data_IF_538866113077
#
_entry.id   IF_538866113077
#
_cell.length_a   1.000
_cell.length_b   1.000
_cell.length_c   1.000
_cell.angle_alpha   90.00
_cell.angle_beta   90.00
_cell.angle_gamma   90.00
#
_symmetry.space_group_name_H-M   'P 1'
#
loop_
_entity.id
_entity.type
_entity.pdbx_description
1 polymer ?
#
# COMPACT_ATOMS: atom_id res chain seq x y z
N UNK A 1 -1.25 13.04 10.25
CA UNK A 1 -1.95 14.19 10.04
C UNK A 1 -1.57 15.49 9.82
N UNK A 2 -0.80 15.90 11.40
CA UNK A 2 -0.52 16.95 10.76
C UNK A 2 0.64 17.82 10.04
N UNK A 3 1.10 17.30 9.42
CA UNK A 3 2.36 17.45 8.26
C UNK A 3 1.59 17.65 6.54
N UNK A 4 0.69 16.54 6.76
CA UNK A 4 0.05 16.80 5.58
C UNK A 4 -1.12 18.33 5.67
N UNK A 5 -1.62 18.57 6.45
CA UNK A 5 -2.59 19.69 6.87
C UNK A 5 -1.51 21.31 6.89
N UNK A 6 0.05 20.48 7.36
CA UNK A 6 0.83 21.76 7.37
C UNK A 6 1.89 22.02 6.18
N UNK A 7 1.99 21.07 4.78
CA UNK A 7 1.87 21.24 3.57
C UNK A 7 0.57 21.86 2.55
N UNK A 8 -0.27 21.35 3.04
CA UNK A 8 -1.08 21.93 1.91
C UNK A 8 -1.50 23.70 2.45
N UNK A 9 -1.24 23.70 3.70
CA UNK A 9 -1.65 25.37 3.88
C UNK A 9 -0.04 25.88 3.20
N UNK A 10 1.35 25.89 3.43
CA UNK A 10 2.26 26.10 3.26
C UNK A 10 2.79 25.98 1.76
N UNK A 11 2.80 25.13 1.91
CA UNK A 11 3.57 24.38 0.14
C UNK A 11 2.37 23.89 -0.56
N UNK A 12 1.44 23.92 -0.82
CA UNK A 12 0.47 22.59 -1.44
C UNK A 12 1.03 21.71 -2.60
N UNK A 13 1.98 22.01 -3.38
CA UNK A 13 2.52 21.33 -4.49
C UNK A 13 3.19 20.21 -3.84
N UNK A 14 3.51 20.43 -2.65
CA UNK A 14 4.04 19.04 -1.87
C UNK A 14 3.41 17.71 -1.75
N UNK A 15 1.73 18.42 -1.61
CA UNK A 15 1.03 17.41 -1.57
C UNK A 15 1.23 16.07 -2.59
N UNK A 16 1.82 16.60 -4.05
CA UNK A 16 1.99 15.57 -4.71
C UNK A 16 2.69 14.16 -4.42
N UNK A 17 3.57 14.66 -3.13
CA UNK A 17 4.57 13.78 -2.53
C UNK A 17 3.87 12.59 -1.68
N UNK A 18 2.54 13.67 -0.87
CA UNK A 18 1.77 12.37 0.09
C UNK A 18 0.65 11.65 -1.24
N UNK A 19 -0.13 12.00 -1.91
CA UNK A 19 -0.58 11.63 -3.24
C UNK A 19 0.13 10.15 -3.80
N UNK A 20 1.41 10.20 -3.88
CA UNK A 20 2.05 9.58 -4.72
C UNK A 20 2.57 8.13 -3.78
N UNK A 21 3.21 8.29 -2.55
CA UNK A 21 3.48 7.63 -1.62
C UNK A 21 2.48 6.96 -0.87
N UNK A 22 1.16 7.37 -1.02
CA UNK A 22 0.10 6.35 -0.19
C UNK A 22 -1.01 7.04 -1.19
N UNK A 23 -1.28 7.08 -1.97
CA UNK A 23 -2.58 6.93 -3.14
C UNK A 23 -1.90 5.70 -4.19
N UNK A 24 -1.32 6.01 -4.80
CA UNK A 24 -0.33 5.35 -5.69
C UNK A 24 0.30 3.82 -4.94
N UNK A 25 0.91 4.09 -3.96
CA UNK A 25 1.48 2.55 -3.04
C UNK A 25 0.36 1.92 -2.56
N UNK A 26 -0.65 2.50 -2.27
CA UNK A 26 -2.12 1.31 -2.34
C UNK A 26 -2.52 0.92 -3.16
N UNK A 27 -2.70 1.46 -4.63
CA UNK A 27 -3.33 0.95 -5.50
C UNK A 27 -1.93 -0.08 -6.56
N UNK A 28 -1.02 0.17 -5.85
CA UNK A 28 0.43 -0.64 -6.52
C UNK A 28 0.42 -1.73 -5.64
N UNK A 29 1.30 -1.53 -4.36
CA UNK A 29 1.54 -2.49 -3.41
C UNK A 29 0.30 -2.79 -2.89
N UNK A 30 -0.76 -2.11 -2.04
CA UNK A 30 -1.75 -2.76 -1.17
C UNK A 30 -2.61 -3.84 -2.29
N UNK A 31 -2.60 -4.00 -3.07
CA UNK A 31 -3.46 -4.98 -3.60
C UNK A 31 -2.92 -6.45 -3.26
N UNK A 32 -1.80 -6.26 -3.74
CA UNK A 32 -0.76 -7.36 -3.66
C UNK A 32 -0.42 -7.75 -1.81
N UNK A 33 -0.74 -7.06 -1.11
CA UNK A 33 -0.80 -6.87 0.38
C UNK A 33 -1.99 -7.33 0.94
N UNK A 34 -3.11 -6.82 0.28
CA UNK A 34 -4.65 -7.19 0.56
C UNK A 34 -4.74 -9.15 0.08
N UNK A 35 -4.38 -9.10 -1.07
CA UNK A 35 -4.21 -10.38 -1.34
C UNK A 35 -3.51 -11.55 -0.48
N UNK A 36 -2.36 -11.10 0.10
CA UNK A 36 -2.02 -11.56 1.25
C UNK A 36 -2.18 -11.93 2.36
N UNK A 37 -2.74 -10.72 2.68
CA UNK A 37 -3.47 -10.85 4.06
C UNK A 37 -4.65 -11.93 4.02
N UNK A 38 -5.70 -11.81 2.95
CA UNK A 38 -6.88 -12.63 2.68
C UNK A 38 -5.68 -14.42 3.19
N UNK A 39 -4.86 -14.59 2.38
CA UNK A 39 -3.67 -15.73 2.25
C UNK A 39 -3.57 -16.15 3.36
N UNK A 40 -2.94 -15.41 4.04
CA UNK A 40 -2.09 -15.67 5.52
C UNK A 40 -3.55 -15.83 6.76
N UNK A 41 -4.31 -15.32 6.70
CA UNK A 41 -5.02 -15.02 7.63
C UNK A 41 -6.48 -15.52 7.51
N UNK A 42 -6.83 -16.44 6.43
CA UNK A 42 -7.68 -17.48 6.08
C UNK A 42 -9.38 -16.44 6.19
N UNK A 43 -9.13 -15.22 5.45
CA UNK A 43 -10.00 -14.06 5.46
C UNK A 43 -10.97 -14.54 4.51
N UNK A 44 -12.24 -14.39 4.02
CA UNK A 44 -13.34 -14.36 3.78
C UNK A 44 -12.94 -13.61 3.18
N UNK A 45 -13.52 -13.59 1.45
CA UNK A 45 -13.39 -12.53 0.90
C UNK A 45 -13.86 -11.36 0.97
N UNK A 46 -15.07 -11.37 1.46
CA UNK A 46 -15.12 -9.98 1.60
C UNK A 46 -14.93 -9.24 3.36
N UNK A 47 -14.17 -9.69 3.95
CA UNK A 47 -13.80 -9.41 5.53
C UNK A 47 -12.59 -8.76 5.43
N UNK A 48 -12.53 -8.01 6.12
CA UNK A 48 -11.10 -7.64 6.74
C UNK A 48 -9.85 -6.80 6.20
N UNK A 49 -10.33 -6.53 4.54
CA UNK A 49 -9.56 -6.20 3.53
C UNK A 49 -9.83 -4.98 2.71
N UNK A 50 -10.72 -4.38 3.31
CA UNK A 50 -11.55 -2.91 2.68
C UNK A 50 -10.81 -2.00 2.73
N UNK A 51 -9.71 -2.02 3.13
CA UNK A 51 -8.42 -1.10 2.90
C UNK A 51 -8.08 -0.77 1.78
N UNK A 52 -7.87 -1.98 1.04
CA UNK A 52 -7.55 -2.07 -0.17
C UNK A 52 -8.70 -2.30 -1.72
N UNK A 53 -9.54 -1.86 -1.17
CA UNK A 53 -10.62 -2.28 -2.02
C UNK A 53 -10.99 -0.37 -2.59
N UNK A 54 -11.32 -0.06 -4.04
CA UNK A 54 -11.27 0.77 -4.27
C UNK A 54 -12.55 1.15 -5.03
N UNK A 55 -13.99 1.45 -4.56
CA UNK A 55 -15.16 1.19 -4.80
C UNK A 55 -15.16 1.95 -6.39
N UNK A 56 -14.45 2.96 -6.34
CA UNK A 56 -14.57 3.86 -7.38
C UNK A 56 -13.82 3.48 -9.01
N UNK A 57 -12.57 2.60 -8.27
CA UNK A 57 -11.75 2.30 -9.36
C UNK A 57 -11.17 1.01 -9.62
N UNK A 58 -12.42 0.18 -10.42
CA UNK A 58 -12.20 -1.12 -10.37
C UNK A 58 -10.73 -1.76 -11.11
N UNK A 59 -10.27 -2.97 -10.50
CA UNK A 59 -9.01 -3.62 -10.87
C UNK A 59 -8.32 -3.63 -12.21
N UNK A 60 -9.17 -3.58 -12.95
CA UNK A 60 -8.85 -3.34 -14.76
C UNK A 60 -8.52 -2.06 -14.67
N UNK A 61 -9.12 -1.23 -13.99
CA UNK A 61 -9.04 0.55 -14.55
C UNK A 61 -7.85 1.08 -14.03
N UNK A 62 -7.22 -0.14 -12.59
CA UNK A 62 -6.23 0.39 -11.95
C UNK A 62 -5.08 1.21 -12.70
N UNK A 63 -4.61 0.32 -13.87
CA UNK A 63 -3.80 1.01 -14.65
C UNK A 63 -3.61 2.07 -15.50
N UNK A 64 -4.95 1.97 -16.37
CA UNK A 64 -5.01 3.21 -17.06
C UNK A 64 -5.29 4.41 -16.40
N UNK A 65 -5.83 4.22 -14.84
CA UNK A 65 -6.01 5.43 -14.07
C UNK A 65 -4.33 5.80 -13.91
N UNK A 66 -3.36 5.10 -13.32
CA UNK A 66 -1.97 5.59 -12.96
C UNK A 66 -1.47 6.07 -13.91
N UNK A 67 -1.67 5.79 -15.55
CA UNK A 67 -1.28 6.15 -16.40
C UNK A 67 -1.48 7.44 -16.49
N UNK A 68 -2.86 7.33 -16.46
CA UNK A 68 -3.36 9.22 -16.73
C UNK A 68 -3.03 10.29 -15.67
N UNK A 69 -2.65 9.13 -14.34
CA UNK A 69 -2.34 10.40 -13.48
C UNK A 69 -0.83 10.92 -13.76
N UNK A 70 0.15 10.29 -14.23
CA UNK A 70 1.49 10.34 -14.54
C UNK A 70 0.90 11.33 -15.30
N UNK A 71 0.50 11.04 -16.60
CA UNK A 71 -0.32 12.14 -17.90
C UNK A 71 0.08 13.37 -16.87
N UNK A 72 -0.83 13.65 -16.02
CA UNK A 72 -1.28 15.10 -15.78
C UNK A 72 -0.38 15.42 -14.57
N UNK A 73 0.35 14.52 -14.13
CA UNK A 73 1.30 15.19 -13.09
C UNK A 73 2.81 15.58 -14.11
N UNK A 74 2.96 14.79 -15.08
CA UNK A 74 3.94 15.60 -16.24
C UNK A 74 3.61 17.05 -16.85
N UNK A 75 2.07 16.97 -16.82
CA UNK A 75 2.28 18.70 -17.68
C UNK A 75 2.25 20.02 -16.31
N UNK A 76 2.10 19.66 -15.70
CA UNK A 76 2.62 20.49 -14.31
C UNK A 76 3.88 21.31 -14.46
N UNK A 77 3.82 22.56 -14.72
CA UNK A 77 5.21 23.41 -14.91
C UNK A 77 6.02 23.80 -13.20
N UNK A 78 6.43 22.96 -13.20
CA UNK A 78 7.70 23.36 -11.64
C UNK A 78 8.99 23.34 -11.76
N UNK A 79 9.03 24.33 -11.03
CA UNK A 79 11.09 24.86 -11.21
C UNK A 79 11.65 23.64 -10.96
N UNK A 80 12.55 23.46 -11.06
CA UNK A 80 13.62 22.33 -10.58
C UNK A 80 13.54 22.52 -8.79
N UNK A 81 14.01 23.61 -8.12
CA UNK A 81 13.56 23.68 -6.78
C UNK A 81 12.24 23.24 -6.16
N UNK A 82 11.19 23.11 -6.90
CA UNK A 82 10.11 22.83 -6.20
C UNK A 82 10.21 20.94 -6.53
N UNK A 83 10.42 20.17 -7.43
CA UNK A 83 11.02 18.71 -8.04
C UNK A 83 11.39 18.58 -6.59
N UNK A 84 12.42 19.35 -6.53
CA UNK A 84 13.86 18.65 -5.27
C UNK A 84 13.04 18.46 -3.93
N UNK A 85 12.18 19.97 -3.77
CA UNK A 85 11.30 19.97 -2.52
C UNK A 85 10.51 19.07 -2.61
N UNK A 86 9.59 18.15 -3.48
CA UNK A 86 8.78 17.14 -3.61
C UNK A 86 9.38 15.53 -3.46
N UNK A 87 10.61 15.73 -4.07
CA UNK A 87 11.64 14.45 -3.72
C UNK A 87 11.83 14.29 -2.13
N UNK A 88 12.30 15.78 -1.62
CA UNK A 88 12.57 15.73 0.03
C UNK A 88 11.22 15.34 0.76
N UNK A 89 10.45 15.85 0.48
CA UNK A 89 8.72 15.74 0.75
C UNK A 89 8.30 14.06 1.16
N UNK A 90 8.55 13.73 -0.44
CA UNK A 90 8.28 12.06 -0.69
C UNK A 90 9.54 11.14 0.44
N UNK A 91 10.56 11.54 0.21
CA UNK A 91 11.52 11.12 1.57
C UNK A 91 10.73 10.88 3.29
N UNK A 92 10.77 11.93 3.64
CA UNK A 92 9.87 12.50 5.19
C UNK A 92 8.56 11.56 4.44
N UNK A 93 7.51 11.59 3.85
CA UNK A 93 6.83 10.99 4.29
C UNK A 93 7.27 9.27 3.97
N UNK A 94 7.99 8.57 3.64
CA UNK A 94 8.95 7.53 3.75
C UNK A 94 8.90 7.42 5.26
N UNK A 95 9.94 8.20 5.86
CA UNK A 95 10.48 8.37 7.43
C UNK A 95 9.61 7.93 7.96
N UNK A 96 8.55 8.64 8.39
CA UNK A 96 7.36 8.71 8.72
C UNK A 96 6.52 7.64 8.42
N UNK A 97 6.51 7.01 7.97
CA UNK A 97 5.93 5.32 7.86
C UNK A 97 6.71 4.29 8.03
N UNK A 98 7.79 4.74 8.33
CA UNK A 98 8.94 3.23 8.86
C UNK A 98 8.92 3.73 10.24
N UNK A 99 8.68 4.72 10.62
CA UNK A 99 8.30 5.17 12.31
C UNK A 99 7.27 4.22 13.20
N UNK A 100 5.74 4.65 12.11
CA UNK A 100 4.84 4.13 12.41
C UNK A 100 4.82 2.48 12.35
N UNK A 101 5.87 2.01 11.70
CA UNK A 101 5.86 0.35 11.73
C UNK A 101 7.03 -0.07 12.75
N UNK A 102 7.64 1.04 13.06
CA UNK A 102 8.67 0.36 14.58
C UNK A 102 7.50 0.50 15.67
N UNK A 103 6.29 1.00 15.63
CA UNK A 103 5.53 1.20 16.72
C UNK A 103 5.09 -0.43 16.88
N UNK A 104 4.73 -0.97 15.95
CA UNK A 104 4.04 -2.76 15.47
C UNK A 104 4.89 -3.56 16.55
N UNK A 105 4.40 -4.03 17.01
CA UNK A 105 4.52 -4.79 18.25
C UNK A 105 4.85 -5.98 17.21
N UNK A 106 5.98 -6.75 17.10
CA UNK A 106 6.20 -7.97 16.36
C UNK A 106 7.40 -8.73 16.12
N UNK A 107 7.71 -9.72 16.02
CA UNK A 107 8.98 -10.38 15.31
C UNK A 107 8.75 -10.31 13.78
N UNK A 108 9.45 -9.52 13.03
CA UNK A 108 9.63 -9.00 11.24
C UNK A 108 10.38 -10.55 10.61
N UNK A 109 10.98 -11.01 11.44
CA UNK A 109 11.76 -12.34 11.01
C UNK A 109 10.44 -13.33 11.11
N UNK A 110 9.96 -13.89 12.02
CA UNK A 110 8.82 -14.67 12.42
C UNK A 110 7.97 -14.61 11.04
N UNK A 111 6.94 -13.25 10.90
CA UNK A 111 6.28 -13.05 9.80
C UNK A 111 7.15 -13.35 8.39
N UNK A 112 8.10 -12.97 8.33
CA UNK A 112 8.04 -13.50 7.19
C UNK A 112 8.46 -15.02 6.76
N UNK A 113 9.07 -15.74 7.66
CA UNK A 113 9.05 -17.18 7.95
C UNK A 113 8.01 -17.90 7.55
N UNK A 114 6.81 -17.07 8.41
CA UNK A 114 5.75 -17.91 8.46
C UNK A 114 5.09 -17.80 7.01
N UNK A 115 5.28 -16.53 6.25
CA UNK A 115 4.81 -16.02 4.82
C UNK A 115 5.57 -17.14 4.21
N UNK A 116 7.03 -17.28 4.01
CA UNK A 116 7.77 -18.10 2.92
C UNK A 116 7.24 -19.51 3.31
N UNK A 117 6.62 -19.78 4.22
CA UNK A 117 6.36 -21.66 4.99
C UNK A 117 4.82 -21.75 4.30
N UNK A 118 3.92 -20.68 4.42
CA UNK A 118 2.58 -20.73 4.12
C UNK A 118 2.40 -20.63 1.96
N UNK A 119 3.62 -19.73 2.04
CA UNK A 119 3.69 -20.01 0.12
C UNK A 119 4.45 -20.87 -0.54
N UNK A 120 5.54 -21.34 0.22
CA UNK A 120 5.87 -22.71 0.16
C UNK A 120 4.68 -24.29 0.13
N UNK A 121 3.97 -24.46 1.52
CA UNK A 121 2.83 -25.37 1.71
C UNK A 121 1.40 -24.75 0.26
N UNK A 122 1.61 -23.91 -0.14
CA UNK A 122 0.66 -23.25 -1.33
C UNK A 122 0.83 -23.66 -2.73
N UNK A 123 2.78 -23.56 -3.06
CA UNK A 123 3.13 -24.35 -4.15
C UNK A 123 3.17 -25.82 -4.53
N UNK A 124 3.29 -26.54 -2.90
CA UNK A 124 3.12 -27.80 -3.14
C UNK A 124 2.04 -28.50 -2.77
N UNK A 125 0.84 -27.64 -2.98
CA UNK A 125 -0.58 -28.14 -2.95
C UNK A 125 -1.32 -28.93 -1.67
N UNK A 126 -0.16 -28.49 -0.54
CA UNK A 126 -0.08 -29.27 0.78
C UNK A 126 -1.30 -27.89 1.51
N UNK A 127 -2.42 -27.20 0.65
CA UNK A 127 -3.46 -26.43 1.49
C UNK A 127 -4.58 -27.69 1.38
N UNK A 128 -4.18 -28.55 2.00
CA UNK A 128 -5.40 -29.69 2.35
C UNK A 128 -6.48 -29.62 3.66
N UNK A 129 -7.69 -29.43 3.41
CA UNK A 129 -8.60 -30.51 4.57
C UNK A 129 -9.27 -29.52 5.58
N UNK A 130 -9.96 -28.64 5.20
CA UNK A 130 -10.92 -28.78 6.47
C UNK A 130 -11.18 -29.62 7.17
N UNK A 131 -11.05 -29.36 8.20
CA UNK A 131 -11.40 -30.46 9.51
C UNK A 131 -13.04 -30.49 9.45
N UNK A 132 -13.56 -31.19 8.92
CA UNK A 132 -14.89 -31.42 9.31
C UNK A 132 -15.14 -31.78 10.47
N UNK A 133 -15.29 -31.53 11.82
CA UNK A 133 -15.54 -31.55 13.15
C UNK A 133 -17.18 -31.52 13.16
N UNK A 134 -17.68 -32.37 12.82
CA UNK A 134 -19.19 -32.96 13.61
C UNK A 134 -18.84 -33.04 14.82
N UNK A 135 -19.82 -32.37 15.56
CA UNK A 135 -20.68 -32.60 17.06
C UNK A 135 -21.63 -31.62 17.02
#
# INVERSE_FOLDING_TARGET
MARGEEVAREAPYLLIAHMYTRYLGDLFGGQMMGGMARRSLDLDASLGTKFYEFDDIPSKDIKPFIEEWYSELNKLELSDEQKERIVDEGNEVFRLNIEVFEELEGNPAKALFTLAISSLRSALGLVGGAVSGDV
#
